data_IF_419553519631
#
_entry.id   IF_419553519631
#
_cell.length_a   1.000
_cell.length_b   1.000
_cell.length_c   1.000
_cell.angle_alpha   90.00
_cell.angle_beta   90.00
_cell.angle_gamma   90.00
#
_symmetry.space_group_name_H-M   'P 1'
#
loop_
_entity.id
_entity.type
_entity.pdbx_description
1 polymer ?
#
# COMPACT_ATOMS: atom_id res chain seq x y z
N UNK A 1 -30.49 -6.35 -16.55
CA UNK A 1 -29.65 -6.75 -16.15
C UNK A 1 -28.34 -5.51 -15.74
N UNK A 2 -28.60 -5.81 -14.67
CA UNK A 2 -27.30 -4.46 -13.86
C UNK A 2 -25.91 -5.42 -13.26
N UNK A 3 -25.69 -5.00 -14.50
CA UNK A 3 -23.72 -5.50 -15.00
C UNK A 3 -23.00 -4.59 -13.60
N UNK A 4 -23.16 -5.52 -12.80
CA UNK A 4 -22.46 -5.09 -11.00
C UNK A 4 -21.25 -4.51 -11.56
N UNK A 5 -20.52 -3.74 -11.70
CA UNK A 5 -18.93 -3.01 -11.98
C UNK A 5 -18.04 -3.95 -10.57
N UNK A 6 -17.77 -5.49 -11.02
CA UNK A 6 -16.77 -6.37 -10.49
C UNK A 6 -15.34 -5.81 -10.94
N UNK A 7 -15.10 -4.99 -11.72
CA UNK A 7 -13.76 -4.22 -11.98
C UNK A 7 -13.61 -3.77 -11.08
N UNK A 8 -13.82 -3.23 -9.62
CA UNK A 8 -13.16 -1.76 -8.59
C UNK A 8 -12.73 -2.78 -7.56
N UNK A 9 -12.81 -4.11 -7.41
CA UNK A 9 -12.18 -4.97 -6.40
C UNK A 9 -10.63 -5.22 -6.47
N UNK A 10 -10.44 -5.40 -7.55
CA UNK A 10 -9.19 -5.80 -7.79
C UNK A 10 -7.98 -4.44 -8.37
N UNK A 11 -8.53 -3.28 -8.10
CA UNK A 11 -7.64 -2.27 -8.58
C UNK A 11 -7.09 -1.38 -7.37
N UNK A 12 -5.78 -1.44 -7.38
CA UNK A 12 -5.05 -0.14 -6.27
C UNK A 12 -5.00 1.12 -6.90
N UNK A 13 -4.86 1.85 -6.12
CA UNK A 13 -5.63 3.58 -6.17
C UNK A 13 -4.64 3.90 -5.26
N UNK A 14 -3.85 5.33 -5.80
CA UNK A 14 -2.98 5.87 -4.81
C UNK A 14 -2.94 7.25 -5.81
N UNK A 15 -2.86 8.45 -4.74
CA UNK A 15 -2.90 9.50 -5.28
C UNK A 15 -1.56 10.13 -4.90
N UNK A 16 -0.63 10.61 -5.72
CA UNK A 16 0.89 10.83 -5.77
C UNK A 16 0.77 11.97 -5.49
N UNK A 17 2.18 12.33 -4.82
CA UNK A 17 2.64 13.97 -4.72
C UNK A 17 3.88 14.14 -5.06
N UNK A 18 4.26 14.96 -5.20
CA UNK A 18 5.06 15.50 -6.51
C UNK A 18 6.54 15.26 -6.07
N UNK A 19 7.12 14.78 -4.56
CA UNK A 19 8.58 14.79 -4.07
C UNK A 19 8.37 13.28 -4.21
N UNK A 20 7.43 12.41 -4.14
CA UNK A 20 6.85 11.09 -4.00
C UNK A 20 6.56 9.80 -5.20
N UNK A 21 6.27 10.94 -5.88
CA UNK A 21 5.61 10.15 -7.49
C UNK A 21 6.50 9.28 -7.75
N UNK A 22 7.62 9.77 -8.31
CA UNK A 22 8.73 8.41 -9.16
C UNK A 22 8.75 7.25 -8.53
N UNK A 23 9.27 7.50 -6.45
CA UNK A 23 9.21 6.29 -6.21
C UNK A 23 8.36 5.65 -5.80
N UNK A 24 6.68 6.10 -5.58
CA UNK A 24 5.99 5.26 -5.99
C UNK A 24 5.31 4.63 -7.09
N UNK A 25 5.57 5.07 -8.10
CA UNK A 25 4.87 4.60 -9.87
C UNK A 25 6.36 3.59 -9.28
N UNK A 26 7.77 3.34 -9.30
CA UNK A 26 8.34 2.70 -9.40
C UNK A 26 8.33 1.72 -8.47
N UNK A 27 7.73 1.75 -6.89
CA UNK A 27 7.35 0.47 -6.46
C UNK A 27 5.93 -0.22 -6.57
N UNK A 28 5.25 0.92 -7.57
CA UNK A 28 4.07 -0.20 -7.96
C UNK A 28 4.21 -1.05 -9.10
N UNK A 29 5.13 -0.76 -9.99
CA UNK A 29 6.01 -0.82 -11.39
C UNK A 29 6.67 -2.38 -10.78
N UNK A 30 7.05 -2.38 -9.66
CA UNK A 30 7.69 -3.73 -9.06
C UNK A 30 6.96 -4.56 -9.22
N UNK A 31 5.87 -4.75 -8.28
CA UNK A 31 5.37 -5.74 -7.80
C UNK A 31 3.69 -5.75 -9.02
N UNK A 32 3.06 -4.97 -9.67
CA UNK A 32 1.89 -4.50 -10.32
C UNK A 32 2.04 -4.42 -11.64
N UNK A 33 1.08 -3.79 -12.36
CA UNK A 33 1.49 -2.84 -13.48
C UNK A 33 0.38 -1.82 -13.33
N UNK A 34 0.83 -0.80 -13.88
CA UNK A 34 0.16 1.00 -13.90
C UNK A 34 -1.08 0.60 -15.21
N UNK A 35 -2.30 0.74 -14.60
CA UNK A 35 -4.01 0.77 -15.58
C UNK A 35 -3.63 2.18 -16.16
N UNK A 36 -3.82 2.63 -15.14
CA UNK A 36 -4.03 4.47 -15.56
C UNK A 36 -3.75 5.48 -14.74
N UNK A 37 -3.22 6.85 -15.30
CA UNK A 37 -2.79 8.05 -14.51
C UNK A 37 -3.55 9.00 -14.80
N UNK A 38 -4.25 9.84 -14.32
CA UNK A 38 -5.19 10.83 -13.91
C UNK A 38 -4.97 11.99 -13.43
N UNK A 39 -3.90 13.50 -13.78
CA UNK A 39 -3.71 13.79 -12.99
C UNK A 39 -2.84 13.17 -12.02
N UNK A 40 -3.02 13.50 -10.60
CA UNK A 40 -2.25 12.62 -9.28
C UNK A 40 -2.26 11.52 -9.25
N UNK A 41 -3.66 11.03 -9.99
CA UNK A 41 -3.84 9.71 -9.18
C UNK A 41 -3.60 8.41 -10.22
N UNK A 42 -2.75 7.47 -9.48
CA UNK A 42 -2.32 6.50 -9.96
C UNK A 42 -3.46 5.15 -10.09
N UNK A 43 -3.45 4.42 -10.68
CA UNK A 43 -4.73 3.53 -10.87
C UNK A 43 -3.57 1.90 -11.05
N UNK A 44 -3.69 0.89 -10.13
CA UNK A 44 -2.89 -0.27 -10.75
C UNK A 44 -3.53 -1.68 -10.06
N UNK A 45 -2.90 -2.96 -10.85
CA UNK A 45 -3.49 -3.77 -10.36
C UNK A 45 -3.44 -4.44 -9.10
N UNK A 46 -4.18 -4.60 -8.08
CA UNK A 46 -4.13 -4.71 -6.81
C UNK A 46 -5.11 -4.31 -6.18
N UNK A 47 -5.42 -5.74 -4.89
CA UNK A 47 -6.54 -5.03 -3.92
C UNK A 47 -6.33 -4.63 -2.17
N UNK A 48 -6.72 -3.87 -2.41
CA UNK A 48 -6.21 -2.52 -1.23
C UNK A 48 -6.96 -4.03 0.17
N UNK A 49 -5.80 -4.46 1.42
CA UNK A 49 -6.17 -5.50 1.79
C UNK A 49 -6.03 -4.78 3.64
N UNK A 50 -5.33 -3.71 3.41
CA UNK A 50 -5.32 -3.26 5.06
C UNK A 50 -5.23 -1.39 4.54
N UNK A 51 -6.44 -0.83 5.15
CA UNK A 51 -6.01 0.64 5.83
C UNK A 51 -5.87 0.64 7.18
N UNK A 52 -4.54 1.88 6.63
CA UNK A 52 -4.04 1.79 8.91
C UNK A 52 -4.12 3.17 8.98
N UNK A 53 -5.36 3.54 10.21
CA UNK A 53 -5.09 5.23 10.60
C UNK A 53 -3.78 5.60 10.82
N UNK A 54 -3.56 6.83 10.88
CA UNK A 54 -1.96 7.73 11.33
C UNK A 54 -2.34 7.71 12.65
N UNK A 55 -1.06 8.11 12.61
CA UNK A 55 -0.43 8.13 14.39
C UNK A 55 0.53 9.07 14.42
N UNK A 56 1.07 9.87 15.68
CA UNK A 56 2.46 10.03 15.92
C UNK A 56 2.32 11.14 15.65
N UNK A 57 1.05 12.24 14.60
CA UNK A 57 1.65 13.72 14.33
C UNK A 57 2.10 13.56 12.93
N UNK A 58 2.64 12.45 12.38
CA UNK A 58 3.78 12.34 11.56
C UNK A 58 3.11 11.69 10.22
N UNK A 59 2.66 10.38 10.82
CA UNK A 59 1.52 8.97 9.47
C UNK A 59 0.45 9.88 9.79
N UNK A 60 0.00 9.97 8.38
CA UNK A 60 -1.32 10.31 8.17
C UNK A 60 -2.43 9.40 7.81
N UNK A 61 -1.79 8.37 7.21
CA UNK A 61 -2.55 7.09 7.13
C UNK A 61 -1.34 6.34 6.18
N UNK A 62 -2.17 5.10 6.21
CA UNK A 62 -1.09 3.52 5.30
C UNK A 62 -1.91 3.02 4.66
N UNK A 63 -1.79 2.25 3.63
CA UNK A 63 -2.65 1.27 3.12
C UNK A 63 -1.42 -0.05 2.73
N UNK A 64 -1.74 -0.86 2.46
CA UNK A 64 -1.33 -2.07 2.12
C UNK A 64 -2.02 -3.08 1.01
N UNK A 65 -1.48 -3.28 -0.30
CA UNK A 65 -1.94 -3.55 -1.62
C UNK A 65 -1.79 -5.02 -1.67
N UNK A 66 -2.67 -5.78 -1.92
CA UNK A 66 -2.12 -7.31 -2.50
C UNK A 66 -1.86 -7.10 -3.79
N UNK A 67 -0.80 -7.49 -4.76
CA UNK A 67 -0.72 -7.10 -5.98
C UNK A 67 -0.23 -8.05 -6.89
N UNK A 68 -0.30 -8.80 -8.00
CA UNK A 68 0.08 -9.63 -8.52
C UNK A 68 1.13 -10.82 -8.70
N UNK A 69 2.13 -9.33 -8.22
CA UNK A 69 3.63 -10.13 -8.05
C UNK A 69 4.40 -10.14 -6.39
N UNK A 70 3.39 -9.72 -5.68
CA UNK A 70 3.38 -9.24 -4.31
C UNK A 70 3.14 -8.60 -3.79
N UNK A 71 3.14 -7.79 -2.11
CA UNK A 71 2.97 -6.35 -2.09
C UNK A 71 3.26 -5.38 -1.99
N UNK A 72 2.16 -4.21 -1.68
CA UNK A 72 3.00 -2.69 -1.62
C UNK A 72 2.01 -2.21 -0.33
N UNK A 73 3.25 -1.40 0.24
CA UNK A 73 3.08 -1.01 1.08
C UNK A 73 3.02 0.39 1.11
N UNK A 74 1.90 1.49 0.75
CA UNK A 74 2.29 3.10 0.93
C UNK A 74 1.56 4.09 1.90
N UNK A 75 2.47 5.00 2.72
CA UNK A 75 2.59 5.43 3.85
C UNK A 75 2.08 7.18 3.55
N UNK A 76 1.02 7.65 3.38
CA UNK A 76 1.04 8.88 3.32
C UNK A 76 1.31 9.67 5.03
N UNK A 77 1.93 10.86 4.84
CA UNK A 77 2.79 11.48 5.88
C UNK A 77 2.36 12.68 5.86
N UNK A 78 2.27 13.31 7.35
CA UNK A 78 1.55 14.31 7.51
C UNK A 78 3.18 15.46 7.26
N UNK A 79 4.14 15.07 7.32
CA UNK A 79 5.30 16.41 7.40
C UNK A 79 6.39 14.79 6.40
N UNK A 80 6.69 16.13 5.63
CA UNK A 80 7.49 15.35 4.68
C UNK A 80 6.63 14.41 3.37
N UNK A 81 7.93 13.60 2.79
CA UNK A 81 7.61 12.94 1.41
C UNK A 81 6.69 11.30 1.75
N UNK A 82 5.72 11.08 1.03
CA UNK A 82 5.33 9.76 1.34
C UNK A 82 6.02 9.12 0.64
N UNK A 83 5.82 7.96 0.86
CA UNK A 83 7.03 6.91 0.38
C UNK A 83 6.00 5.36 0.08
N UNK A 84 6.45 4.49 -0.46
CA UNK A 84 6.17 2.93 -0.71
C UNK A 84 7.24 2.02 -0.98
N UNK A 85 6.66 0.75 -0.31
CA UNK A 85 7.89 -0.36 -0.44
C UNK A 85 7.33 -1.46 -0.48
N UNK A 86 8.03 -2.23 -1.44
CA UNK A 86 7.09 -4.08 -2.03
C UNK A 86 8.25 -5.03 -0.89
N UNK A 87 7.51 -5.93 -0.95
CA UNK A 87 8.20 -7.36 -0.66
C UNK A 87 7.11 -8.43 -1.74
N UNK A 88 7.97 -9.38 -1.70
CA UNK A 88 7.21 -10.89 -2.54
C UNK A 88 6.46 -11.76 -1.87
N UNK A 89 6.31 -11.25 0.12
CA UNK A 89 6.12 -11.62 1.33
C UNK A 89 5.68 -10.83 1.82
N UNK A 90 4.30 -10.71 3.13
CA UNK A 90 4.08 -9.70 4.01
C UNK A 90 5.31 -9.67 5.02
N UNK A 91 6.05 -10.64 5.15
CA UNK A 91 7.26 -10.32 6.29
C UNK A 91 8.73 -9.51 5.31
N UNK A 92 8.89 -9.66 4.18
CA UNK A 92 9.96 -8.84 3.53
C UNK A 92 9.56 -7.36 3.45
N UNK A 93 7.94 -7.46 3.00
CA UNK A 93 7.25 -5.96 3.36
C UNK A 93 7.52 -5.08 4.23
N UNK A 94 7.16 -5.73 5.30
CA UNK A 94 7.13 -4.97 6.55
C UNK A 94 8.96 -5.29 7.34
N UNK A 95 9.80 -5.98 6.89
CA UNK A 95 11.51 -5.70 7.02
C UNK A 95 11.94 -4.59 6.01
N UNK A 96 10.94 -4.03 4.57
CA UNK A 96 11.41 -3.50 4.00
C UNK A 96 10.92 -2.02 4.55
N UNK A 97 9.84 -1.94 5.27
CA UNK A 97 9.44 -0.37 6.13
C UNK A 97 10.47 0.40 6.73
N UNK A 98 10.60 1.64 6.10
CA UNK A 98 11.83 2.63 6.88
C UNK A 98 11.63 2.92 7.88
N UNK A 99 10.23 2.68 8.32
CA UNK A 99 9.39 3.24 9.37
C UNK A 99 9.32 1.94 10.62
N UNK A 100 9.89 1.78 11.58
CA UNK A 100 9.33 0.52 12.62
C UNK A 100 7.88 0.74 12.84
N UNK A 101 7.47 2.06 13.39
CA UNK A 101 6.50 2.10 13.66
C UNK A 101 5.45 1.98 12.87
N UNK A 102 5.72 2.15 11.58
CA UNK A 102 4.57 1.94 10.55
C UNK A 102 4.14 0.50 10.17
N UNK A 103 6.00 -0.12 10.34
CA UNK A 103 5.73 -1.85 9.97
C UNK A 103 5.08 -2.71 11.81
N UNK A 104 5.20 -2.15 12.72
CA UNK A 104 4.67 -2.78 14.01
C UNK A 104 3.14 -2.58 13.85
N UNK A 105 2.70 -1.47 13.47
CA UNK A 105 1.07 -1.29 13.40
C UNK A 105 0.54 -1.72 12.21
N UNK A 106 1.27 -1.65 11.01
CA UNK A 106 0.69 -2.64 9.61
C UNK A 106 0.90 -4.07 9.79
N UNK A 107 1.70 -4.82 10.87
CA UNK A 107 1.56 -6.36 11.58
C UNK A 107 0.28 -6.37 12.97
N UNK A 108 0.49 -5.57 13.33
CA UNK A 108 -0.80 -5.49 13.96
C UNK A 108 -2.35 -5.65 13.30
N UNK A 109 -2.35 -5.22 12.25
CA UNK A 109 -3.68 -4.72 11.70
C UNK A 109 -3.97 -6.24 10.96
N UNK A 110 -2.41 -6.42 10.14
CA UNK A 110 -2.72 -7.91 9.53
C UNK A 110 -3.37 -9.19 10.27
N UNK A 111 -2.39 -9.04 11.49
CA UNK A 111 -2.78 -9.83 12.43
C UNK A 111 -4.28 -10.30 12.69
N UNK A 112 -4.82 -8.97 12.98
CA UNK A 112 -6.11 -8.26 12.84
C UNK A 112 -7.09 -9.08 12.36
N UNK A 113 -6.68 -8.89 10.68
CA UNK A 113 -7.90 -9.38 9.80
C UNK A 113 -7.00 -11.21 9.47
N UNK A 114 -6.49 -11.67 10.29
CA UNK A 114 -6.12 -13.17 9.97
C UNK A 114 -5.35 -13.02 8.62
N UNK A 115 -4.42 -12.54 8.24
CA UNK A 115 -3.54 -12.38 7.10
C UNK A 115 -2.24 -12.74 7.42
N UNK A 116 -2.05 -12.76 8.74
CA UNK A 116 -0.94 -13.46 9.15
C UNK A 116 -0.78 -13.85 10.32
N UNK A 117 0.21 -14.67 10.92
CA UNK A 117 -0.04 -15.55 12.25
C UNK A 117 1.13 -15.01 13.31
N UNK A 118 0.52 -15.09 14.52
CA UNK A 118 1.42 -15.23 15.31
C UNK A 118 2.81 -15.88 15.63
N UNK A 119 3.55 -16.37 14.63
CA UNK A 119 4.54 -17.36 15.13
C UNK A 119 5.06 -16.80 16.99
N UNK A 120 5.01 -17.72 17.68
CA UNK A 120 5.60 -17.92 19.11
C UNK A 120 6.68 -18.51 19.28
#
# INVERSE_FOLDING_TARGET
MDTINTTQQDQGQILLEDDSAEQVKKAIQQVSRIINLDGNKVTFEGQRIVEGHGFALRVNCYDIYQCPNGFLLHTYMDKGPNWAVTGRTLDELLAAAPDRSVARRAHGLLIQKSLISLHH
#
